data_IF_197978941250
#
_entry.id   IF_197978941250
#
_cell.length_a   1.000
_cell.length_b   1.000
_cell.length_c   1.000
_cell.angle_alpha   90.00
_cell.angle_beta   90.00
_cell.angle_gamma   90.00
#
_symmetry.space_group_name_H-M   'P 1'
#
loop_
_entity.id
_entity.type
_entity.pdbx_description
1 polymer ?
#
# COMPACT_ATOMS: atom_id res chain seq x y z
N UNK A 1 23.45 13.53 -30.32
CA UNK A 1 23.49 11.90 -28.88
C UNK A 1 23.56 12.34 -27.52
N UNK A 2 24.33 13.46 -27.70
CA UNK A 2 24.69 14.07 -26.02
C UNK A 2 23.59 14.51 -25.26
N UNK A 3 22.92 15.46 -26.28
CA UNK A 3 21.51 15.75 -26.02
C UNK A 3 20.39 14.92 -25.39
N UNK A 4 20.21 13.31 -26.24
CA UNK A 4 19.52 12.58 -25.88
C UNK A 4 19.68 11.91 -24.38
N UNK A 5 21.36 11.57 -24.31
CA UNK A 5 21.61 11.03 -22.83
C UNK A 5 21.40 11.91 -21.42
N UNK A 6 21.54 13.26 -21.79
CA UNK A 6 20.94 14.08 -20.98
C UNK A 6 19.58 14.32 -20.35
N UNK A 7 18.69 14.50 -21.67
CA UNK A 7 17.34 13.73 -21.29
C UNK A 7 16.64 13.13 -20.21
N UNK A 8 17.46 12.02 -20.60
CA UNK A 8 17.15 10.79 -20.12
C UNK A 8 17.53 10.19 -18.68
N UNK A 9 18.84 10.97 -18.35
CA UNK A 9 19.26 10.94 -16.90
C UNK A 9 18.40 12.31 -16.28
N UNK A 10 18.03 13.44 -16.84
CA UNK A 10 17.09 14.10 -15.89
C UNK A 10 15.60 13.44 -15.69
N UNK A 11 15.26 13.02 -16.77
CA UNK A 11 13.97 12.07 -16.38
C UNK A 11 14.23 10.83 -15.56
N UNK A 12 14.98 10.35 -15.30
CA UNK A 12 15.52 9.26 -14.22
C UNK A 12 15.71 10.22 -13.05
N UNK A 13 16.21 11.20 -12.79
CA UNK A 13 16.29 11.82 -11.55
C UNK A 13 15.00 12.51 -11.20
N UNK A 14 14.44 12.96 -12.28
CA UNK A 14 12.74 13.17 -11.71
C UNK A 14 12.01 11.95 -11.53
N UNK A 15 12.08 10.83 -12.12
CA UNK A 15 11.46 9.83 -11.39
C UNK A 15 11.98 9.11 -10.50
N UNK A 16 13.31 9.42 -10.28
CA UNK A 16 13.55 9.13 -8.63
C UNK A 16 13.14 10.17 -7.70
N UNK A 17 13.02 11.11 -7.95
CA UNK A 17 12.26 12.48 -7.00
C UNK A 17 10.89 11.92 -6.70
N UNK A 18 10.44 11.69 -8.16
CA UNK A 18 9.10 11.20 -7.37
C UNK A 18 8.60 10.34 -6.48
N UNK A 19 9.54 9.09 -6.89
CA UNK A 19 9.34 8.01 -5.89
C UNK A 19 9.87 8.21 -4.31
N UNK A 20 11.13 9.16 -4.02
CA UNK A 20 11.47 9.71 -2.70
C UNK A 20 10.01 10.73 -1.92
N UNK A 21 9.61 11.45 -3.14
CA UNK A 21 8.18 11.93 -2.87
C UNK A 21 7.41 11.27 -2.15
N UNK A 22 7.07 10.01 -2.89
CA UNK A 22 6.39 8.90 -1.75
C UNK A 22 6.74 8.05 -0.88
N UNK A 23 7.51 8.80 -0.18
CA UNK A 23 8.52 7.62 1.05
C UNK A 23 7.62 7.72 2.23
N UNK A 24 7.16 9.02 2.47
CA UNK A 24 6.16 8.95 3.48
C UNK A 24 4.71 8.08 3.69
N UNK A 25 4.69 8.09 2.24
CA UNK A 25 3.25 7.02 1.93
C UNK A 25 3.58 5.62 2.66
N UNK A 26 5.13 5.07 1.69
CA UNK A 26 5.07 3.83 1.78
C UNK A 26 5.66 3.51 3.48
N UNK A 27 6.21 4.25 4.25
CA UNK A 27 6.40 4.46 5.45
C UNK A 27 5.26 4.06 6.14
N UNK A 28 4.02 4.97 6.14
CA UNK A 28 2.54 4.85 6.84
C UNK A 28 2.15 3.51 6.37
N UNK A 29 1.98 3.46 5.20
CA UNK A 29 1.75 1.66 4.47
C UNK A 29 2.36 1.19 5.66
N UNK A 30 3.92 0.89 5.78
CA UNK A 30 4.57 -0.63 5.77
C UNK A 30 3.65 -0.34 7.82
N UNK A 31 4.18 0.32 8.60
CA UNK A 31 2.90 0.75 9.52
C UNK A 31 1.66 0.35 10.18
N UNK A 32 0.82 0.65 8.96
CA UNK A 32 -0.72 0.44 8.69
C UNK A 32 -0.62 -1.11 8.58
N UNK A 33 -0.01 -1.74 7.87
CA UNK A 33 -0.03 -3.33 7.43
C UNK A 33 0.64 -3.87 8.53
N UNK A 34 1.79 -3.26 9.34
CA UNK A 34 1.42 -4.21 10.71
C UNK A 34 0.63 -4.31 11.09
N UNK A 35 -0.03 -3.25 11.50
CA UNK A 35 -1.45 -2.99 12.93
C UNK A 35 -2.45 -4.10 11.68
N UNK A 36 -2.70 -4.08 10.70
CA UNK A 36 -3.80 -4.70 10.06
C UNK A 36 -3.24 -6.22 10.64
N UNK A 37 -1.92 -6.61 10.54
CA UNK A 37 -1.78 -8.41 10.36
C UNK A 37 -1.02 -8.57 11.53
N UNK A 38 -1.41 -7.79 12.75
CA UNK A 38 -1.18 -8.13 13.91
C UNK A 38 -0.05 -7.87 14.78
N UNK A 39 0.61 -7.28 14.22
CA UNK A 39 2.23 -6.49 14.52
C UNK A 39 1.82 -5.05 15.14
N UNK A 40 1.32 -5.08 16.02
CA UNK A 40 0.95 -4.19 16.47
C UNK A 40 1.48 -2.88 17.65
N UNK A 41 2.62 -3.81 18.18
CA UNK A 41 3.38 -3.27 19.22
C UNK A 41 4.87 -2.63 18.39
N UNK A 42 4.95 -2.37 17.25
CA UNK A 42 5.67 -2.06 16.43
C UNK A 42 6.27 -0.68 16.60
N UNK A 43 5.71 0.22 16.80
CA UNK A 43 6.03 1.90 16.97
C UNK A 43 6.72 1.70 18.08
N UNK A 44 7.64 2.93 17.55
CA UNK A 44 8.95 3.25 18.38
C UNK A 44 8.50 4.20 19.14
N UNK A 45 9.27 3.98 20.56
CA UNK A 45 8.79 5.09 21.68
C UNK A 45 10.26 5.24 22.18
N UNK A 46 10.72 6.64 22.95
CA UNK A 46 11.91 6.58 23.64
C UNK A 46 11.06 5.79 25.27
N UNK A 47 11.90 5.62 25.69
CA UNK A 47 12.36 4.69 26.85
C UNK A 47 13.21 5.47 27.74
N UNK A 48 12.88 5.08 28.94
CA UNK A 48 13.55 6.05 30.67
C UNK A 48 14.66 6.40 30.44
N UNK A 49 15.73 6.26 29.29
CA UNK A 49 17.17 6.41 29.28
C UNK A 49 17.42 7.14 28.05
N UNK A 50 16.29 7.28 27.31
CA UNK A 50 16.17 8.30 26.19
C UNK A 50 16.46 7.53 24.43
N UNK A 51 16.38 6.00 24.95
CA UNK A 51 16.94 4.82 23.41
C UNK A 51 15.72 5.13 22.83
N UNK A 52 15.77 5.03 21.24
CA UNK A 52 14.40 4.65 20.72
C UNK A 52 14.62 3.38 20.75
N UNK A 53 13.29 2.64 21.10
CA UNK A 53 12.85 1.12 21.72
C UNK A 53 11.78 0.83 20.51
N UNK A 54 11.15 -0.06 20.57
CA UNK A 54 9.58 -0.31 20.39
C UNK A 54 8.62 -0.47 21.36
N UNK A 55 7.68 -0.42 21.60
CA UNK A 55 6.28 -0.85 22.12
C UNK A 55 6.62 -1.73 23.01
N UNK A 56 6.35 -3.45 22.09
CA UNK A 56 6.86 -4.25 22.76
C UNK A 56 7.91 -4.37 23.51
N UNK A 57 9.24 -3.95 23.03
CA UNK A 57 10.27 -4.29 23.78
C UNK A 57 10.41 -3.39 25.21
N UNK A 58 9.12 -1.83 25.43
CA UNK A 58 9.12 -1.58 26.28
C UNK A 58 8.38 -1.90 27.37
N UNK A 59 7.30 -2.94 27.03
CA UNK A 59 6.42 -3.47 27.39
C UNK A 59 7.59 -5.26 28.33
N UNK A 60 7.96 -5.81 27.73
CA UNK A 60 8.45 -6.84 28.05
C UNK A 60 9.95 -6.11 29.22
N UNK A 61 10.60 -5.10 28.67
CA UNK A 61 11.30 -4.87 29.89
C UNK A 61 10.55 -4.43 31.03
N UNK A 62 8.94 -4.01 31.12
CA UNK A 62 8.49 -3.79 32.46
C UNK A 62 7.68 -4.75 33.26
N UNK A 63 8.07 -6.04 32.96
CA UNK A 63 7.69 -7.61 33.04
C UNK A 63 5.95 -7.94 32.61
N UNK A 64 5.41 -7.14 31.68
CA UNK A 64 4.60 -7.22 30.87
C UNK A 64 4.56 -7.90 29.15
N UNK A 65 3.11 -9.01 29.57
CA UNK A 65 3.41 -9.64 27.77
C UNK A 65 2.16 -8.81 27.36
N UNK A 66 3.09 -8.60 25.87
CA UNK A 66 2.17 -7.44 24.57
C UNK A 66 0.89 -8.44 24.19
N UNK A 67 -0.01 -8.07 24.62
CA UNK A 67 -1.48 -8.91 23.63
C UNK A 67 -2.14 -7.94 22.94
N UNK A 68 -2.44 -8.24 21.90
CA UNK A 68 -3.28 -7.17 20.67
C UNK A 68 -4.72 -8.72 20.24
N UNK A 69 -5.36 -8.00 20.09
CA UNK A 69 -6.76 -7.91 20.01
C UNK A 69 -6.75 -7.57 18.57
N UNK A 70 -6.75 -8.17 17.27
CA UNK A 70 -6.61 -7.86 16.37
C UNK A 70 -8.25 -7.33 15.55
N UNK A 71 -8.78 -6.41 16.07
CA UNK A 71 -10.26 -5.85 15.39
C UNK A 71 -9.96 -5.35 13.87
N UNK A 72 -8.87 -4.33 13.88
CA UNK A 72 -8.32 -3.92 12.56
C UNK A 72 -8.80 -4.96 11.27
N UNK A 73 -8.04 -6.01 11.68
CA UNK A 73 -7.96 -7.25 10.24
C UNK A 73 -9.45 -7.98 10.30
N UNK A 74 -10.21 -7.90 11.42
CA UNK A 74 -11.66 -8.22 11.42
C UNK A 74 -12.28 -8.02 10.73
N UNK A 75 -12.46 -6.33 10.81
CA UNK A 75 -12.87 -5.34 9.78
C UNK A 75 -12.61 -5.07 8.20
N UNK A 76 -11.07 -5.31 8.32
CA UNK A 76 -10.70 -5.55 6.61
C UNK A 76 -11.26 -6.64 6.02
N UNK A 77 -10.97 -8.39 6.55
CA UNK A 77 -11.76 -9.33 6.16
C UNK A 77 -13.36 -8.80 5.74
N UNK A 78 -14.14 -8.32 6.41
CA UNK A 78 -15.83 -8.32 6.72
C UNK A 78 -16.19 -7.28 5.21
N UNK A 79 -15.20 -5.97 5.08
CA UNK A 79 -15.53 -4.91 3.97
C UNK A 79 -15.16 -5.63 2.80
N UNK A 80 -13.82 -6.40 2.88
CA UNK A 80 -13.68 -7.16 1.07
C UNK A 80 -14.52 -8.29 1.35
N UNK A 81 -15.23 -9.02 2.42
CA UNK A 81 -15.77 -10.49 1.86
C UNK A 81 -17.27 -9.86 1.59
N UNK A 82 -17.76 -8.86 2.22
CA UNK A 82 -18.85 -8.03 1.32
C UNK A 82 -18.83 -7.68 0.00
N UNK A 83 -17.70 -6.94 -0.37
CA UNK A 83 -17.39 -6.69 -1.71
C UNK A 83 -17.74 -7.81 -2.39
N UNK A 84 -16.65 -8.95 -2.24
CA UNK A 84 -16.90 -10.24 -3.09
C UNK A 84 -18.15 -10.73 -3.11
N UNK A 85 -18.84 -10.97 -1.90
CA UNK A 85 -20.33 -11.16 -2.36
C UNK A 85 -21.49 -10.58 -2.93
N UNK A 86 -21.18 -9.58 -2.94
CA UNK A 86 -22.02 -8.41 -3.22
C UNK A 86 -21.30 -8.83 -5.34
N UNK A 87 -20.17 -8.92 -5.25
CA UNK A 87 -19.73 -9.33 -6.94
C UNK A 87 -20.40 -10.61 -7.58
N UNK A 88 -20.17 -11.51 -6.43
CA UNK A 88 -20.94 -12.79 -6.95
C UNK A 88 -22.49 -13.01 -7.17
N UNK A 89 -23.20 -12.42 -6.56
CA UNK A 89 -24.76 -12.01 -6.45
C UNK A 89 -24.71 -11.38 -7.67
N UNK A 90 -24.24 -9.97 -8.19
CA UNK A 90 -24.36 -9.02 -9.37
C UNK A 90 -24.43 -10.06 -10.53
N UNK A 91 -23.29 -10.87 -10.63
CA UNK A 91 -23.13 -12.24 -11.56
C UNK A 91 -23.80 -13.05 -11.67
N UNK A 92 -24.88 -13.40 -10.72
CA UNK A 92 -25.74 -14.51 -10.53
C UNK A 92 -27.12 -14.20 -11.39
N UNK A 93 -26.94 -12.97 -11.30
CA UNK A 93 -28.97 -11.83 -11.49
C UNK A 93 -28.37 -11.28 -12.84
N UNK A 94 -27.05 -11.01 -13.29
CA UNK A 94 -27.24 -10.48 -14.37
C UNK A 94 -26.95 -11.49 -15.75
N UNK A 95 -26.74 -13.00 -15.24
CA UNK A 95 -26.42 -13.88 -15.88
C UNK A 95 -25.14 -13.50 -17.56
N UNK A 96 -24.25 -12.47 -16.99
CA UNK A 96 -23.41 -12.23 -17.71
C UNK A 96 -22.30 -13.34 -17.68
N UNK A 97 -22.02 -13.92 -19.09
CA UNK A 97 -20.74 -14.37 -19.43
C UNK A 97 -19.46 -13.36 -19.00
N UNK A 98 -18.46 -13.48 -18.01
CA UNK A 98 -17.62 -12.74 -17.91
C UNK A 98 -16.59 -12.50 -18.89
N UNK A 99 -16.33 -11.56 -19.26
CA UNK A 99 -15.17 -11.44 -20.54
C UNK A 99 -13.98 -12.10 -20.42
N UNK A 100 -13.34 -12.91 -21.24
CA UNK A 100 -12.58 -13.71 -21.34
C UNK A 100 -11.25 -13.30 -20.67
N UNK A 101 -11.11 -12.03 -20.83
CA UNK A 101 -9.53 -11.58 -19.94
C UNK A 101 -10.38 -11.31 -18.35
N UNK A 102 -11.80 -11.67 -17.77
CA UNK A 102 -11.68 -11.58 -16.68
C UNK A 102 -11.15 -13.01 -15.80
N UNK A 103 -11.46 -14.13 -16.80
CA UNK A 103 -11.70 -15.44 -16.15
C UNK A 103 -10.30 -15.53 -16.14
N UNK A 104 -9.49 -15.02 -16.83
CA UNK A 104 -8.02 -15.55 -17.10
C UNK A 104 -6.65 -14.90 -16.48
N UNK A 105 -7.21 -13.49 -15.95
CA UNK A 105 -6.70 -13.09 -15.20
C UNK A 105 -6.81 -13.08 -13.09
N UNK A 106 -8.09 -14.15 -13.26
CA UNK A 106 -8.99 -13.90 -11.99
C UNK A 106 -8.81 -12.48 -11.33
N UNK A 107 -9.45 -11.90 -12.05
CA UNK A 107 -9.99 -10.34 -11.28
C UNK A 107 -10.64 -9.95 -10.22
N UNK A 108 -11.40 -11.24 -9.63
CA UNK A 108 -12.13 -11.27 -8.67
C UNK A 108 -11.00 -11.76 -7.05
N UNK A 109 -10.04 -12.39 -7.48
CA UNK A 109 -9.39 -12.38 -6.79
C UNK A 109 -8.47 -11.16 -6.57
N UNK A 110 -7.62 -10.38 -7.68
CA UNK A 110 -6.95 -9.39 -8.07
C UNK A 110 -7.49 -8.32 -6.75
N UNK A 111 -9.20 -8.16 -7.66
CA UNK A 111 -10.02 -7.17 -6.96
C UNK A 111 -9.91 -7.40 -5.53
N UNK A 112 -9.86 -8.12 -5.02
CA UNK A 112 -10.10 -8.28 -3.74
C UNK A 112 -9.31 -8.19 -2.57
N UNK A 113 -7.47 -8.09 -3.26
CA UNK A 113 -6.57 -8.03 -2.61
C UNK A 113 -6.40 -6.98 -2.73
N UNK A 114 -6.24 -6.48 -4.15
CA UNK A 114 -6.52 -4.68 -4.54
C UNK A 114 -7.49 -3.61 -3.66
N UNK A 115 -8.22 -4.18 -3.22
CA UNK A 115 -9.62 -3.26 -1.68
C UNK A 115 -8.76 -3.56 -0.97
N UNK A 116 -8.43 -4.86 -0.50
CA UNK A 116 -7.68 -4.94 0.71
C UNK A 116 -6.41 -3.79 1.08
N UNK A 117 -5.57 -3.92 -0.02
CA UNK A 117 -4.42 -2.87 0.14
C UNK A 117 -4.79 -1.66 0.28
N UNK A 118 -6.23 -0.59 -0.80
CA UNK A 118 -6.87 0.28 -1.00
C UNK A 118 -7.32 0.12 0.62
N UNK A 119 -7.62 -0.10 1.40
CA UNK A 119 -8.45 0.03 3.07
C UNK A 119 -6.55 0.45 3.70
N UNK A 120 -6.15 -0.25 3.58
CA UNK A 120 -4.70 -0.23 4.43
C UNK A 120 -4.12 0.94 3.74
N UNK A 121 -3.90 1.52 2.52
CA UNK A 121 -2.79 2.12 2.08
C UNK A 121 -4.01 3.61 1.54
N UNK A 122 -4.89 3.26 1.18
CA UNK A 122 -5.20 4.88 0.18
C UNK A 122 -5.18 4.38 -1.13
N UNK A 123 -4.12 3.21 -1.51
CA UNK A 123 -3.85 3.24 -3.09
C UNK A 123 -4.34 1.95 -3.40
N UNK A 124 -4.96 2.23 -4.55
CA UNK A 124 -5.36 0.83 -5.75
C UNK A 124 -4.67 1.27 -6.67
N UNK A 125 -3.62 0.40 -7.48
CA UNK A 125 -2.84 0.36 -8.59
C UNK A 125 -2.69 -0.72 -9.02
N UNK A 126 -3.16 -0.98 -10.53
CA UNK A 126 -3.26 -1.59 -11.39
C UNK A 126 -2.47 -1.60 -12.68
N UNK A 127 -1.57 -2.30 -13.18
CA UNK A 127 -1.06 -2.17 -14.50
C UNK A 127 -1.48 -3.34 -15.42
N UNK A 128 -2.07 -2.92 -16.75
CA UNK A 128 -2.61 -3.14 -17.72
C UNK A 128 -1.75 -3.56 -18.99
N UNK A 129 -1.78 -4.53 -19.78
CA UNK A 129 -0.74 -4.71 -20.26
C UNK A 129 -1.04 -5.98 -21.28
N UNK A 130 -0.64 -6.14 -22.61
CA UNK A 130 -0.17 -7.79 -23.28
C UNK A 130 0.89 -8.77 -22.65
N UNK A 131 0.38 -9.79 -22.73
CA UNK A 131 1.21 -10.98 -22.72
C UNK A 131 0.80 -11.95 -23.28
N UNK A 132 1.96 -12.75 -24.47
CA UNK A 132 1.51 -12.94 -25.22
C UNK A 132 0.17 -12.89 -26.40
N UNK A 133 -0.18 -12.10 -26.62
CA UNK A 133 -1.07 -11.40 -27.24
C UNK A 133 -2.68 -11.11 -26.52
N UNK A 134 -2.47 -11.70 -25.39
CA UNK A 134 -3.82 -11.50 -24.31
C UNK A 134 -3.40 -10.38 -23.03
N UNK A 135 -4.51 -10.15 -23.07
CA UNK A 135 -4.81 -8.60 -21.96
C UNK A 135 -4.05 -9.58 -20.95
N UNK A 136 -3.74 -8.95 -19.94
CA UNK A 136 -2.90 -9.34 -18.20
C UNK A 136 -2.98 -7.83 -17.57
N UNK A 137 -3.56 -8.00 -16.49
CA UNK A 137 -3.91 -6.95 -15.34
C UNK A 137 -3.06 -8.00 -14.19
N UNK A 138 -2.39 -6.73 -13.96
CA UNK A 138 -1.17 -7.09 -12.22
C UNK A 138 -1.48 -6.24 -11.33
N UNK A 139 -1.56 -6.70 -10.08
CA UNK A 139 -1.58 -5.19 -8.85
C UNK A 139 -0.36 -5.15 -8.75
N UNK A 140 0.18 -3.83 -8.69
CA UNK A 140 1.28 -3.20 -8.27
C UNK A 140 1.75 -2.88 -6.99
N UNK A 141 2.63 -3.42 -6.54
CA UNK A 141 2.96 -2.85 -4.73
C UNK A 141 3.26 -0.82 -4.62
N UNK A 142 2.59 -0.47 -3.86
CA UNK A 142 2.91 0.82 -3.65
C UNK A 142 4.25 0.88 -3.47
N UNK A 143 5.33 0.11 -2.87
CA UNK A 143 6.32 -0.16 -3.03
C UNK A 143 7.53 0.30 -4.08
N UNK A 144 6.77 -0.05 -5.14
CA UNK A 144 7.61 -0.50 -6.07
C UNK A 144 7.36 0.43 -7.26
N UNK A 145 5.92 1.55 -7.25
CA UNK A 145 5.34 2.39 -7.66
C UNK A 145 5.59 3.63 -7.34
N UNK A 146 5.64 4.65 -8.18
CA UNK A 146 5.72 5.85 -8.12
C UNK A 146 5.50 7.29 -9.56
N UNK A 147 4.62 7.98 -8.72
CA UNK A 147 3.88 9.17 -9.81
C UNK A 147 4.64 10.55 -9.27
N UNK A 148 4.38 11.29 -10.11
CA UNK A 148 4.30 12.68 -9.67
C UNK A 148 3.55 13.27 -8.62
N UNK A 149 3.85 14.05 -8.24
CA UNK A 149 2.82 14.93 -7.35
C UNK A 149 1.49 15.29 -8.12
N UNK A 150 0.38 14.64 -7.79
CA UNK A 150 -0.65 15.27 -8.15
C UNK A 150 -1.69 15.80 -7.13
N UNK A 151 -2.82 16.63 -7.65
CA UNK A 151 -3.87 16.78 -6.80
C UNK A 151 -5.00 16.65 -7.16
N UNK A 152 -5.61 16.21 -8.36
CA UNK A 152 -6.84 16.03 -9.04
C UNK A 152 -7.44 14.59 -8.96
N UNK A 153 -8.42 13.89 -8.16
CA UNK A 153 -8.69 12.64 -7.98
C UNK A 153 -8.94 11.75 -9.07
N UNK A 154 -9.10 12.86 -10.38
CA UNK A 154 -9.36 11.88 -11.76
C UNK A 154 -8.09 12.00 -12.36
N UNK A 155 -6.59 12.00 -11.84
CA UNK A 155 -4.96 11.87 -12.38
C UNK A 155 -5.00 12.57 -13.79
N UNK A 156 -6.01 13.70 -14.03
CA UNK A 156 -5.31 14.67 -15.28
C UNK A 156 -3.95 15.71 -15.05
N UNK A 157 -3.26 15.42 -14.08
CA UNK A 157 -2.35 16.54 -13.74
C UNK A 157 -1.41 15.59 -13.76
N UNK A 158 -1.51 13.97 -14.00
CA UNK A 158 -0.49 13.50 -13.86
C UNK A 158 0.87 13.22 -15.33
N UNK A 159 1.77 13.53 -14.68
CA UNK A 159 2.46 14.04 -16.12
C UNK A 159 4.04 12.87 -16.01
N UNK A 160 4.08 11.98 -14.92
CA UNK A 160 5.12 10.72 -14.92
C UNK A 160 4.58 9.93 -14.12
N UNK A 161 5.02 8.62 -14.20
CA UNK A 161 4.44 7.73 -13.60
C UNK A 161 5.65 6.42 -14.07
N UNK A 162 5.53 5.60 -12.78
CA UNK A 162 6.39 4.63 -13.42
C UNK A 162 6.35 3.52 -12.08
N UNK A 163 7.35 2.36 -12.46
CA UNK A 163 7.10 1.39 -11.33
C UNK A 163 8.76 0.35 -11.37
N UNK A 164 9.13 -0.11 -10.71
CA UNK A 164 10.37 -0.77 -10.21
C UNK A 164 10.03 -2.09 -10.92
N UNK A 165 10.74 -2.65 -11.70
CA UNK A 165 10.80 -4.01 -11.83
C UNK A 165 11.90 -4.83 -10.98
N UNK A 166 11.96 -6.00 -10.79
CA UNK A 166 12.29 -7.40 -10.32
C UNK A 166 12.65 -8.34 -11.21
N UNK A 167 13.78 -8.49 -12.21
CA UNK A 167 13.15 -9.65 -13.45
C UNK A 167 14.37 -10.50 -12.94
N UNK A 168 14.50 -11.70 -13.44
CA UNK A 168 15.41 -12.73 -14.24
C UNK A 168 15.62 -12.08 -15.30
N UNK A 169 17.49 -12.30 -15.07
CA UNK A 169 18.18 -11.88 -16.35
C UNK A 169 17.56 -12.90 -17.52
N UNK A 170 17.31 -13.86 -17.77
CA UNK A 170 16.42 -14.48 -18.76
C UNK A 170 15.09 -14.08 -19.74
N UNK A 171 14.35 -13.57 -18.43
CA UNK A 171 13.34 -12.39 -18.72
C UNK A 171 13.24 -11.03 -19.13
N UNK A 172 14.70 -10.41 -18.84
CA UNK A 172 15.36 -9.07 -19.19
C UNK A 172 15.46 -9.74 -20.99
N UNK A 173 16.81 -10.37 -20.92
CA UNK A 173 17.13 -10.78 -22.86
C UNK A 173 15.81 -10.71 -23.39
N UNK A 174 14.95 -11.82 -23.07
CA UNK A 174 13.82 -11.61 -23.57
C UNK A 174 12.79 -10.93 -24.05
N UNK A 175 12.39 -10.17 -22.93
CA UNK A 175 11.44 -8.79 -23.11
C UNK A 175 12.47 -7.57 -23.39
N UNK A 176 13.66 -7.51 -23.23
CA UNK A 176 14.54 -6.34 -24.15
C UNK A 176 15.18 -6.43 -25.21
N UNK A 177 15.83 -7.83 -25.64
CA UNK A 177 16.84 -8.09 -26.48
C UNK A 177 15.94 -8.95 -27.76
N UNK A 178 14.99 -9.37 -27.23
CA UNK A 178 14.05 -10.41 -28.46
C UNK A 178 15.33 -11.18 -29.31
N UNK A 179 15.62 -10.90 -30.54
CA UNK A 179 16.16 -11.65 -31.37
C UNK A 179 17.44 -11.12 -31.56
N UNK A 180 17.60 -10.21 -31.13
CA UNK A 180 18.81 -9.08 -30.96
C UNK A 180 20.20 -9.95 -30.40
N UNK A 181 21.14 -10.15 -30.96
CA UNK A 181 22.29 -11.06 -29.86
C UNK A 181 23.21 -10.02 -29.40
N UNK A 182 23.52 -8.87 -30.38
CA UNK A 182 24.32 -7.71 -29.57
C UNK A 182 23.46 -7.73 -28.67
N UNK A 183 22.51 -6.90 -28.70
CA UNK A 183 21.55 -6.53 -27.61
C UNK A 183 21.63 -7.41 -26.46
N UNK A 184 22.00 -8.43 -26.77
CA UNK A 184 21.66 -9.68 -25.73
C UNK A 184 22.54 -9.71 -25.21
N UNK A 185 23.86 -9.43 -25.68
CA UNK A 185 25.26 -9.61 -24.81
C UNK A 185 26.12 -8.26 -24.31
N UNK A 186 25.48 -7.05 -24.87
CA UNK A 186 25.40 -5.73 -24.32
C UNK A 186 24.85 -5.76 -22.39
N UNK A 187 23.26 -6.47 -22.65
CA UNK A 187 22.48 -6.48 -21.64
C UNK A 187 23.01 -7.80 -20.20
N UNK A 188 23.36 -9.02 -20.45
CA UNK A 188 24.11 -9.96 -19.71
C UNK A 188 25.54 -8.91 -19.13
N UNK A 189 26.50 -8.36 -19.94
CA UNK A 189 27.72 -7.84 -19.61
C UNK A 189 26.97 -6.49 -18.23
N UNK A 190 26.07 -5.74 -19.06
CA UNK A 190 25.48 -4.58 -17.97
C UNK A 190 25.17 -4.85 -16.75
N UNK A 191 24.41 -6.21 -16.65
CA UNK A 191 23.89 -6.92 -15.18
C UNK A 191 25.02 -7.62 -15.00
N UNK A 192 25.93 -8.32 -15.71
CA UNK A 192 27.29 -9.12 -14.60
C UNK A 192 27.77 -8.34 -14.09
N UNK A 193 28.11 -6.80 -14.17
CA UNK A 193 28.88 -6.12 -13.41
C UNK A 193 28.26 -5.76 -12.18
N UNK A 194 26.94 -5.03 -12.66
CA UNK A 194 25.98 -4.58 -11.43
C UNK A 194 25.81 -5.48 -10.30
N UNK A 195 25.83 -6.86 -10.53
CA UNK A 195 25.80 -8.05 -10.31
C UNK A 195 27.02 -8.18 -8.77
N UNK A 196 28.13 -8.21 -9.66
CA UNK A 196 29.33 -8.31 -9.20
C UNK A 196 29.44 -6.68 -7.95
N UNK A 197 29.44 -5.53 -8.28
CA UNK A 197 29.09 -4.04 -7.39
C UNK A 197 27.78 -4.20 -6.42
N UNK A 198 27.03 -4.77 -6.65
CA UNK A 198 25.94 -4.72 -5.74
C UNK A 198 26.48 -6.38 -4.43
N UNK A 199 27.03 -6.65 -4.71
CA UNK A 199 27.53 -7.75 -3.73
C UNK A 199 28.47 -6.83 -2.64
N UNK A 200 29.28 -6.09 -3.29
CA UNK A 200 29.85 -5.14 -2.24
C UNK A 200 28.96 -4.36 -1.11
N UNK A 201 28.12 -4.13 -1.53
CA UNK A 201 27.07 -3.25 -0.74
C UNK A 201 26.02 -3.80 0.02
N UNK A 202 25.87 -5.15 0.11
CA UNK A 202 25.07 -6.09 0.75
C UNK A 202 26.03 -6.31 2.37
N UNK A 203 26.96 -5.74 2.47
CA UNK A 203 27.87 -6.13 3.71
C UNK A 203 28.34 -4.75 4.54
N UNK A 204 27.50 -3.49 4.13
CA UNK A 204 28.04 -2.34 4.66
C UNK A 204 26.48 -1.77 5.23
N UNK A 205 26.14 -1.34 6.64
CA UNK A 205 24.89 -1.63 7.13
C UNK A 205 24.11 0.07 6.17
N UNK A 206 23.17 -0.03 5.27
CA UNK A 206 22.81 0.55 4.99
C UNK A 206 21.25 0.48 5.20
N UNK A 207 20.89 2.10 5.35
CA UNK A 207 19.15 2.90 5.32
C UNK A 207 18.59 2.25 4.80
N UNK A 208 17.65 0.87 4.56
CA UNK A 208 16.72 -0.21 4.25
C UNK A 208 15.84 0.80 2.93
N UNK A 209 15.45 2.07 3.42
CA UNK A 209 15.13 2.73 2.33
C UNK A 209 15.72 3.77 1.22
N UNK A 210 16.77 4.55 0.94
CA UNK A 210 17.37 5.01 0.07
C UNK A 210 17.87 3.94 -1.09
N UNK A 211 18.52 3.03 -1.22
CA UNK A 211 19.17 2.44 -1.69
C UNK A 211 17.63 1.09 -2.73
N UNK A 212 16.68 1.19 -2.32
CA UNK A 212 15.31 0.09 -3.36
C UNK A 212 15.10 0.75 -4.64
N UNK A 213 14.95 2.26 -4.82
CA UNK A 213 14.86 2.77 -6.47
C UNK A 213 16.10 2.05 -7.23
N UNK A 214 17.05 1.77 -7.17
CA UNK A 214 18.66 1.47 -8.17
C UNK A 214 18.67 -0.14 -7.62
N UNK A 215 18.52 -0.57 -6.84
CA UNK A 215 19.24 -2.03 -6.22
C UNK A 215 18.07 -3.19 -6.22
N UNK A 216 18.23 -4.42 -6.86
CA UNK A 216 17.41 -5.60 -6.81
C UNK A 216 17.88 -6.16 -5.62
N UNK A 217 16.86 -6.91 -5.20
CA UNK A 217 16.79 -8.15 -4.53
C UNK A 217 18.51 -9.25 -5.27
N UNK A 218 18.96 -10.10 -4.35
CA UNK A 218 19.75 -10.83 -5.15
C UNK A 218 19.65 -11.77 -5.73
N UNK A 219 20.67 -11.76 -7.48
CA UNK A 219 20.48 -12.53 -8.04
C UNK A 219 19.07 -12.00 -8.89
N UNK A 220 18.26 -10.76 -8.95
CA UNK A 220 17.46 -10.20 -9.71
C UNK A 220 18.10 -8.66 -10.33
N UNK A 221 17.37 -8.63 -11.83
CA UNK A 221 17.93 -7.36 -12.63
C UNK A 221 16.81 -6.68 -12.25
N UNK A 222 17.36 -5.22 -11.66
CA UNK A 222 15.95 -3.76 -11.56
C UNK A 222 16.09 -3.52 -12.87
N UNK A 223 14.98 -3.12 -13.60
CA UNK A 223 14.85 -2.48 -14.32
C UNK A 223 13.79 -1.42 -14.24
N UNK A 224 13.93 -0.05 -14.14
CA UNK A 224 12.95 0.93 -13.82
C UNK A 224 12.23 1.34 -15.11
N UNK A 225 10.42 1.41 -14.74
CA UNK A 225 9.83 1.88 -15.86
C UNK A 225 9.06 3.39 -15.74
N UNK A 226 9.35 3.91 -17.05
CA UNK A 226 9.19 5.67 -16.22
C UNK A 226 8.36 5.85 -17.80
N UNK A 227 7.17 5.97 -17.60
CA UNK A 227 5.86 7.07 -18.88
C UNK A 227 6.29 8.36 -18.15
N UNK A 228 6.20 9.14 -19.38
CA UNK A 228 6.43 10.58 -19.43
C UNK A 228 5.47 11.15 -20.13
N UNK A 229 4.73 12.33 -20.15
CA UNK A 229 4.03 13.16 -20.98
C UNK A 229 5.34 14.09 -21.99
N UNK A 230 5.44 13.08 -23.20
CA UNK A 230 6.52 13.94 -24.45
C UNK A 230 6.03 15.07 -24.90
N UNK A 231 6.22 16.16 -24.79
CA UNK A 231 6.05 16.91 -26.45
C UNK A 231 6.83 16.78 -27.26
N UNK A 232 5.58 16.76 -28.83
CA UNK A 232 6.23 16.47 -29.75
C UNK A 232 5.57 17.61 -30.98
N UNK A 233 6.46 18.28 -31.32
CA UNK A 233 6.20 19.29 -32.76
C UNK A 233 5.52 18.77 -33.86
N UNK A 234 4.47 18.38 -34.36
CA UNK A 234 4.34 17.85 -35.25
C UNK A 234 3.15 19.15 -36.58
N UNK A 235 3.88 18.57 -37.98
CA UNK A 235 3.87 19.68 -38.67
C UNK A 235 2.33 18.46 -39.72
N UNK A 236 1.06 18.70 -39.83
CA UNK A 236 0.06 18.34 -40.79
C UNK A 236 0.32 18.90 -41.94
N UNK A 237 0.26 17.93 -42.54
CA UNK A 237 0.43 18.18 -43.79
C UNK A 237 -0.77 17.72 -45.18
N UNK A 238 -1.19 18.57 -45.75
CA UNK A 238 -1.98 18.32 -46.65
C UNK A 238 -1.64 18.54 -48.67
N UNK A 239 -1.44 17.65 -49.01
CA UNK A 239 -0.99 18.13 -50.44
C UNK A 239 -2.19 17.56 -50.86
N UNK A 240 -3.03 18.53 -51.92
CA UNK A 240 -4.28 18.70 -53.40
C UNK A 240 -3.82 17.95 -54.04
N UNK A 241 -2.50 17.95 -54.48
CA UNK A 241 -2.13 17.54 -55.60
C UNK A 241 -2.39 16.20 -55.71
N UNK A 242 -2.14 15.19 -54.77
CA UNK A 242 -1.99 13.95 -54.53
C UNK A 242 -2.81 13.68 -53.64
N UNK A 243 -4.45 14.38 -53.34
CA UNK A 243 -5.34 14.08 -52.52
C UNK A 243 -4.85 13.16 -50.86
N UNK A 244 -3.34 13.50 -50.42
CA UNK A 244 -2.73 12.69 -49.33
C UNK A 244 -2.37 13.84 -48.11
N UNK A 245 -2.58 13.42 -47.18
CA UNK A 245 -2.66 13.99 -45.85
C UNK A 245 -1.87 13.03 -45.11
N UNK A 246 -0.35 13.78 -44.34
CA UNK A 246 0.23 13.23 -43.82
C UNK A 246 0.87 13.75 -43.04
N UNK A 247 1.53 13.00 -41.63
CA UNK A 247 2.32 14.02 -40.57
C UNK A 247 3.45 13.83 -40.32
N UNK A 248 4.29 14.70 -40.18
CA UNK A 248 5.46 14.98 -40.49
C UNK A 248 6.37 15.78 -39.08
N UNK A 249 7.68 15.87 -38.14
CA UNK A 249 8.08 15.84 -37.53
C UNK A 249 7.95 17.76 -37.54
N UNK A 250 8.13 18.45 -36.72
CA UNK A 250 8.07 20.07 -36.61
C UNK A 250 9.35 20.74 -37.49
N UNK A 251 10.53 19.91 -37.00
CA UNK A 251 11.95 19.99 -37.68
C UNK A 251 12.00 19.93 -38.86
N UNK A 252 10.73 19.10 -39.77
CA UNK A 252 11.15 19.04 -41.99
C UNK A 252 9.91 20.58 -41.97
N UNK A 253 10.12 21.64 -41.20
CA UNK A 253 8.86 22.64 -41.54
C UNK A 253 9.96 23.10 -43.18
N UNK A 254 10.85 23.58 -42.38
CA UNK A 254 12.10 23.76 -43.68
C UNK A 254 12.02 23.31 -44.55
N UNK A 255 11.97 21.92 -45.07
CA UNK A 255 11.80 20.98 -46.52
C UNK A 255 10.35 21.26 -47.50
N UNK A 256 9.54 21.34 -46.14
CA UNK A 256 8.45 21.43 -46.82
C UNK A 256 8.36 22.75 -47.32
N UNK A 257 8.61 24.12 -47.14
CA UNK A 257 8.84 25.31 -47.34
C UNK A 257 9.71 25.23 -48.51
N UNK A 258 10.80 25.11 -48.31
CA UNK A 258 11.02 24.62 -49.84
C UNK A 258 10.67 24.01 -50.72
N UNK A 259 9.85 23.19 -50.50
CA UNK A 259 8.98 22.14 -51.59
C UNK A 259 8.23 23.24 -52.09
N UNK A 260 7.31 24.05 -50.80
CA UNK A 260 6.66 24.91 -51.87
C UNK A 260 7.02 26.76 -52.92
N UNK A 261 8.88 26.37 -52.25
CA UNK A 261 8.85 27.31 -53.33
C UNK A 261 9.01 27.03 -54.54
N UNK A 262 9.49 25.56 -55.00
CA UNK A 262 9.69 24.94 -56.30
C UNK A 262 8.34 24.79 -56.60
N UNK A 263 7.39 24.13 -56.12
CA UNK A 263 5.81 23.96 -56.40
C UNK A 263 5.50 25.53 -57.05
N UNK A 264 5.81 26.23 -56.39
CA UNK A 264 5.22 28.07 -56.58
C UNK A 264 6.00 28.11 -58.34
N UNK A 265 7.49 27.99 -58.43
CA UNK A 265 7.91 28.15 -59.53
C UNK A 265 7.30 27.18 -60.58
N UNK A 266 6.97 26.24 -60.30
CA UNK A 266 6.48 25.31 -61.43
C UNK A 266 4.88 25.19 -61.75
N UNK A 267 3.88 26.06 -61.27
CA UNK A 267 2.82 26.49 -61.36
C UNK A 267 1.74 25.16 -60.43
N UNK A 268 2.35 24.43 -59.66
CA UNK A 268 1.76 23.61 -58.69
C UNK A 268 1.27 24.05 -57.41
N UNK A 269 -0.13 22.98 -56.93
CA UNK A 269 -0.39 23.33 -55.92
C UNK A 269 0.41 23.37 -54.62
N UNK A 270 0.85 24.39 -53.60
CA UNK A 270 1.40 24.30 -52.63
C UNK A 270 0.95 23.24 -51.56
N UNK A 271 1.80 22.28 -50.87
CA UNK A 271 1.37 21.81 -49.55
C UNK A 271 1.09 22.64 -48.41
N UNK A 272 -0.52 22.78 -48.09
CA UNK A 272 -0.79 23.11 -46.86
C UNK A 272 -0.53 22.50 -45.19
N UNK A 273 0.06 23.48 -44.70
CA UNK A 273 0.82 22.81 -43.74
C UNK A 273 0.00 23.43 -42.44
N UNK A 274 -0.01 22.55 -41.65
CA UNK A 274 -0.54 23.33 -39.67
C UNK A 274 0.34 22.69 -38.89
N UNK A 275 1.01 23.38 -38.21
CA UNK A 275 1.76 23.33 -37.08
C UNK A 275 1.48 22.79 -35.54
N UNK A 276 1.38 22.05 -34.94
CA UNK A 276 0.38 21.66 -33.44
C UNK A 276 1.67 20.90 -32.70
N UNK A 277 1.46 21.40 -31.70
CA UNK A 277 2.31 20.66 -30.41
C UNK A 277 1.66 19.09 -29.82
N UNK A 278 1.88 18.23 -30.12
CA UNK A 278 1.26 16.99 -29.77
C UNK A 278 1.73 16.43 -28.33
N UNK A 279 1.01 16.19 -27.47
CA UNK A 279 1.31 15.47 -26.44
C UNK A 279 1.05 14.16 -26.04
N UNK A 280 2.11 12.97 -25.81
CA UNK A 280 2.39 11.67 -25.99
C UNK A 280 3.06 11.17 -24.99
N UNK A 281 2.35 9.90 -24.27
CA UNK A 281 2.73 8.88 -23.60
C UNK A 281 3.69 8.79 -23.63
N UNK A 282 5.30 8.77 -23.57
CA UNK A 282 6.36 7.86 -23.82
C UNK A 282 6.60 6.98 -23.03
N UNK A 283 7.03 5.85 -23.49
CA UNK A 283 7.98 5.05 -22.08
C UNK A 283 9.32 4.94 -22.60
N UNK A 284 9.95 5.68 -21.35
CA UNK A 284 11.41 4.33 -21.26
C UNK A 284 11.92 3.44 -19.66
N UNK A 285 13.06 2.69 -20.83
CA UNK A 285 12.90 1.26 -19.71
C UNK A 285 14.65 1.46 -19.53
N UNK A 286 14.69 1.86 -18.05
CA UNK A 286 16.12 2.25 -17.56
C UNK A 286 16.94 1.29 -16.77
N UNK A 287 18.14 0.82 -16.87
CA UNK A 287 18.87 -0.19 -16.05
C UNK A 287 19.26 1.21 -14.77
N UNK A 288 19.80 0.65 -13.76
CA UNK A 288 20.33 1.36 -12.45
C UNK A 288 21.78 2.02 -13.07
N UNK A 289 22.56 2.09 -13.93
CA UNK A 289 23.39 3.05 -14.61
C UNK A 289 22.77 3.95 -14.96
N UNK A 290 21.47 4.20 -15.44
CA UNK A 290 21.29 5.32 -15.76
C UNK A 290 21.09 5.10 -17.60
N UNK A 291 21.35 3.75 -17.71
CA UNK A 291 21.04 3.13 -19.46
C UNK A 291 19.75 3.25 -20.10
N UNK A 292 19.35 3.88 -20.73
CA UNK A 292 18.48 3.28 -21.82
C UNK A 292 18.27 1.91 -21.98
N UNK A 293 17.66 1.04 -21.66
CA UNK A 293 17.42 -0.23 -22.33
C UNK A 293 16.36 -0.29 -23.58
N UNK A 294 15.04 0.08 -23.22
CA UNK A 294 14.58 0.74 -24.12
C UNK A 294 13.89 1.54 -24.22
N UNK A 295 13.25 2.17 -25.45
CA UNK A 295 12.01 3.28 -25.59
C UNK A 295 11.01 3.27 -26.80
N UNK A 296 10.19 3.95 -26.43
CA UNK A 296 9.48 4.45 -27.18
C UNK A 296 7.63 4.82 -27.13
N UNK A 297 6.94 5.14 -28.44
CA UNK A 297 5.26 5.81 -27.54
C UNK A 297 4.21 4.30 -27.42
N UNK A 298 3.55 4.63 -26.50
CA UNK A 298 2.53 4.23 -26.12
C UNK A 298 2.20 3.24 -26.63
N UNK A 299 1.72 1.70 -26.96
CA UNK A 299 1.79 0.42 -27.91
C UNK A 299 0.38 0.67 -27.42
N UNK A 300 -0.38 0.93 -26.60
CA UNK A 300 -2.04 0.83 -26.28
C UNK A 300 -2.86 1.34 -27.37
N UNK A 301 -3.87 1.06 -27.25
CA UNK A 301 -4.88 1.69 -28.03
C UNK A 301 -5.50 3.06 -27.69
N UNK A 302 -5.18 2.97 -26.41
CA UNK A 302 -5.82 4.49 -25.64
C UNK A 302 -4.90 5.75 -25.14
N UNK A 303 -3.89 4.82 -26.04
CA UNK A 303 -2.54 6.20 -25.88
C UNK A 303 -1.81 6.56 -24.95
N UNK A 304 -2.45 6.05 -23.51
CA UNK A 304 -2.25 6.54 -22.22
C UNK A 304 -0.53 5.36 -21.79
N UNK A 305 -0.61 5.87 -20.22
CA UNK A 305 0.32 4.76 -19.42
C UNK A 305 -0.47 3.73 -19.19
N UNK A 306 0.02 2.24 -18.99
CA UNK A 306 -0.89 1.33 -18.60
C UNK A 306 -1.33 1.16 -17.10
N UNK A 307 -1.54 2.08 -16.52
CA UNK A 307 -1.74 1.85 -14.95
C UNK A 307 -3.17 2.58 -14.52
N UNK A 308 -3.71 1.83 -14.13
CA UNK A 308 -4.78 1.89 -13.51
C UNK A 308 -4.49 2.68 -12.26
N UNK A 309 -4.76 3.86 -11.70
CA UNK A 309 -4.60 4.57 -10.18
C UNK A 309 -5.52 4.92 -9.49
N UNK A 310 -5.68 4.84 -8.23
CA UNK A 310 -6.81 5.61 -7.33
C UNK A 310 -6.05 5.68 -5.79
N UNK A 311 -5.79 6.73 -5.66
CA UNK A 311 -5.41 7.45 -4.30
C UNK A 311 -6.77 7.69 -3.58
N UNK A 312 -6.93 7.47 -2.59
CA UNK A 312 -8.34 8.04 -1.82
C UNK A 312 -8.03 8.35 0.02
N UNK A 313 -8.87 8.61 0.53
CA UNK A 313 -8.87 10.19 -0.01
C UNK A 313 -7.80 11.14 -0.49
N UNK A 314 -8.36 11.73 -1.79
CA UNK A 314 -7.04 12.56 -2.20
C UNK A 314 -7.43 13.88 -1.71
N UNK A 315 -7.11 14.22 -0.96
CA UNK A 315 -7.37 15.91 -0.17
C UNK A 315 -5.94 16.74 -0.28
N UNK A 316 -5.62 17.41 -1.33
CA UNK A 316 -4.66 18.17 -1.41
C UNK A 316 -3.59 17.73 -1.47
N UNK A 317 -3.57 16.32 -2.37
CA UNK A 317 -2.18 15.56 -2.64
C UNK A 317 -1.98 14.57 -1.33
N UNK A 318 -2.84 14.99 -0.54
CA UNK A 318 -2.28 13.81 0.46
C UNK A 318 -3.40 12.53 0.65
N UNK A 319 -3.09 11.25 1.42
CA UNK A 319 -3.94 10.26 1.46
C UNK A 319 -4.33 9.99 3.06
N UNK A 320 -5.57 9.59 3.00
CA UNK A 320 -5.69 9.13 4.31
C UNK A 320 -6.54 7.73 4.36
N UNK A 321 -6.00 6.73 4.78
CA UNK A 321 -6.60 5.34 4.42
C UNK A 321 -7.88 5.27 5.42
N UNK A 322 -8.40 4.50 5.06
CA UNK A 322 -9.87 3.54 6.42
C UNK A 322 -9.02 3.47 7.43
N UNK A 323 -7.80 2.46 7.48
CA UNK A 323 -6.78 2.11 8.21
C UNK A 323 -7.04 3.03 9.81
N UNK A 324 -6.21 4.34 9.00
CA UNK A 324 -5.64 5.28 9.85
C UNK A 324 -6.18 5.69 10.58
N UNK A 325 -7.39 5.85 10.49
CA UNK A 325 -8.59 6.69 11.38
C UNK A 325 -8.74 5.58 12.71
N UNK A 326 -9.03 4.37 12.64
CA UNK A 326 -9.12 3.53 13.32
C UNK A 326 -7.56 2.55 14.09
N UNK A 327 -6.62 3.22 13.82
CA UNK A 327 -5.33 2.78 14.91
C UNK A 327 -5.21 3.49 16.06
N UNK A 328 -5.47 4.19 16.18
CA UNK A 328 -5.52 4.95 17.62
C UNK A 328 -6.39 4.25 18.76
N UNK A 329 -7.72 3.85 18.20
CA UNK A 329 -8.79 3.11 18.90
C UNK A 329 -7.97 1.65 19.59
N UNK A 330 -7.67 1.09 18.30
CA UNK A 330 -6.99 0.01 18.75
C UNK A 330 -5.83 -0.13 19.39
N UNK A 331 -4.78 1.01 19.61
CA UNK A 331 -4.12 0.98 20.06
C UNK A 331 -3.99 1.55 21.46
N UNK A 332 -5.43 1.93 21.91
CA UNK A 332 -5.81 2.04 23.41
C UNK A 332 -6.37 0.71 23.87
N UNK A 333 -7.33 0.47 22.89
CA UNK A 333 -7.59 -1.40 23.34
C UNK A 333 -6.87 -2.23 23.71
N UNK A 334 -5.78 -1.94 22.93
CA UNK A 334 -4.75 -3.44 23.32
C UNK A 334 -3.80 -3.17 24.70
N UNK A 335 -3.31 -1.51 24.61
CA UNK A 335 -3.15 -1.23 26.38
C UNK A 335 -3.79 -1.34 27.69
N UNK A 336 -5.42 -1.17 27.24
CA UNK A 336 -5.99 -1.40 28.24
C UNK A 336 -6.32 -3.08 28.45
N UNK A 337 -6.15 -4.10 27.67
CA UNK A 337 -6.00 -5.52 27.79
C UNK A 337 -4.81 -5.57 28.51
N UNK A 338 -3.74 -4.79 28.04
CA UNK A 338 -2.72 -5.38 28.77
C UNK A 338 -2.24 -5.01 30.30
N UNK A 339 -2.83 -3.94 30.32
CA UNK A 339 -3.59 -3.43 32.09
C UNK A 339 -3.97 -4.35 32.68
N UNK A 340 -5.27 -4.47 32.44
CA UNK A 340 -6.28 -5.11 33.02
C UNK A 340 -5.71 -6.77 33.36
N UNK A 341 -4.86 -7.13 32.40
CA UNK A 341 -4.25 -8.57 32.77
C UNK A 341 -3.33 -8.48 34.01
N UNK A 342 -2.30 -7.54 33.71
CA UNK A 342 -1.87 -7.18 35.16
C UNK A 342 -2.00 -6.74 36.45
N UNK A 343 -3.58 -6.13 36.03
CA UNK A 343 -4.14 -5.83 37.27
C UNK A 343 -4.78 -6.81 37.59
N UNK A 344 -5.42 -8.01 36.77
CA UNK A 344 -5.83 -9.37 37.55
C UNK A 344 -4.99 -9.74 38.31
N UNK A 345 -3.18 -10.27 37.24
CA UNK A 345 -2.17 -10.60 37.64
C UNK A 345 -2.04 -10.33 39.31
N UNK A 346 -2.06 -9.21 39.51
CA UNK A 346 -1.76 -8.67 40.75
C UNK A 346 -2.24 -8.29 41.91
N UNK A 347 -3.92 -8.23 41.50
CA UNK A 347 -5.08 -8.14 42.52
C UNK A 347 -5.55 -9.32 43.00
N UNK A 348 -5.38 -10.28 42.49
CA UNK A 348 -5.52 -11.50 43.00
C UNK A 348 -5.15 -12.11 44.00
N UNK A 349 -3.98 -11.45 44.45
CA UNK A 349 -3.50 -11.73 45.95
C UNK A 349 -3.29 -10.45 46.52
N UNK A 350 -3.63 -9.48 46.07
CA UNK A 350 -3.41 -7.85 47.04
C UNK A 350 -1.95 -7.90 47.59
N UNK A 351 -2.09 -7.07 48.22
CA UNK A 351 -0.77 -6.97 49.85
C UNK A 351 -0.72 -7.60 50.89
N UNK A 352 -0.48 -8.20 51.25
CA UNK A 352 -0.28 -9.20 52.58
C UNK A 352 0.32 -8.39 53.10
N UNK A 353 -0.09 -7.60 54.62
CA UNK A 353 0.49 -7.07 55.62
C UNK A 353 0.63 -8.25 56.98
N UNK A 354 1.93 -8.13 56.94
CA UNK A 354 3.05 -9.68 57.78
C UNK A 354 3.11 -8.35 59.24
N UNK A 355 2.99 -8.35 60.39
CA UNK A 355 3.27 -8.12 61.76
C UNK A 355 4.80 -8.52 61.54
N UNK A 356 5.71 -7.97 61.56
CA UNK A 356 6.97 -8.50 62.42
C UNK A 356 7.55 -9.35 63.60
N UNK A 357 6.67 -8.78 64.25
CA UNK A 357 6.14 -10.06 65.68
C UNK A 357 5.84 -11.40 65.48
N UNK A 358 5.03 -11.66 64.63
CA UNK A 358 4.41 -12.90 64.49
C UNK A 358 5.09 -14.19 63.47
N UNK A 359 6.15 -13.14 62.67
CA UNK A 359 7.16 -13.95 62.29
C UNK A 359 7.69 -15.02 62.47
N UNK A 360 7.16 -16.99 61.79
CA UNK A 360 7.58 -18.28 62.71
C UNK A 360 8.73 -18.07 62.56
N UNK A 361 9.02 -18.90 63.69
CA UNK A 361 10.90 -19.41 63.92
C UNK A 361 11.07 -20.36 62.57
N UNK A 362 12.51 -20.17 62.03
CA UNK A 362 12.77 -21.05 60.99
C UNK A 362 12.66 -20.42 59.43
N UNK A 363 11.84 -19.27 59.34
CA UNK A 363 10.79 -19.00 58.11
C UNK A 363 11.93 -17.52 57.70
N UNK A 364 11.89 -17.59 56.41
CA UNK A 364 12.58 -16.50 55.61
C UNK A 364 11.72 -15.50 55.09
N UNK A 365 11.66 -14.08 55.16
CA UNK A 365 11.25 -13.37 54.41
C UNK A 365 10.35 -14.03 53.36
N UNK A 366 11.35 -14.76 52.31
CA UNK A 366 11.15 -14.61 51.29
C UNK A 366 10.74 -16.15 50.70
N UNK A 367 10.92 -16.93 51.70
CA UNK A 367 9.50 -18.32 51.75
C UNK A 367 7.95 -17.91 52.31
N UNK A 368 8.25 -17.14 53.05
CA UNK A 368 6.56 -16.36 53.50
C UNK A 368 6.22 -16.02 52.36
N UNK A 369 6.68 -14.85 51.50
CA UNK A 369 6.43 -14.61 50.19
C UNK A 369 5.79 -15.75 49.13
N UNK A 370 7.29 -16.80 49.16
CA UNK A 370 7.15 -17.64 48.33
C UNK A 370 5.93 -18.67 48.34
N UNK A 371 5.71 -18.97 49.74
CA UNK A 371 4.26 -19.58 50.21
C UNK A 371 2.74 -19.07 49.96
N UNK A 372 3.21 -17.15 50.48
CA UNK A 372 2.15 -16.21 49.41
C UNK A 372 1.78 -16.69 48.71
N UNK A 373 2.61 -16.42 47.44
CA UNK A 373 2.48 -16.34 45.99
C UNK A 373 1.69 -17.86 45.71
N UNK A 374 2.59 -18.96 46.43
CA UNK A 374 1.90 -20.02 45.62
C UNK A 374 0.29 -20.43 45.65
N UNK A 375 -0.59 -21.35 45.11
CA UNK A 375 -2.06 -21.53 44.73
C UNK A 375 -1.42 -22.20 46.43
N UNK A 376 -2.81 -22.80 46.98
CA UNK A 376 -2.95 -22.89 48.84
C UNK A 376 -2.04 -23.29 49.66
N UNK A 377 -0.68 -22.26 49.45
CA UNK A 377 -0.03 -21.89 50.25
C UNK A 377 -0.44 -21.77 51.85
N UNK A 378 0.27 -22.48 52.85
CA UNK A 378 -0.08 -22.51 54.15
C UNK A 378 0.97 -21.68 54.86
N UNK A 379 0.88 -20.42 55.25
CA UNK A 379 1.54 -19.91 56.34
C UNK A 379 1.10 -19.91 57.68
N UNK A 380 2.02 -20.32 58.38
CA UNK A 380 2.32 -20.84 60.00
C UNK A 380 2.55 -18.76 60.50
N UNK A 381 1.69 -18.91 61.64
CA UNK A 381 1.82 -17.55 62.29
C UNK A 381 2.32 -18.11 63.71
N UNK A 382 2.77 -17.72 64.14
CA UNK A 382 3.36 -17.82 65.93
C UNK A 382 2.05 -17.30 66.90
N UNK A 383 1.60 -17.00 67.01
CA UNK A 383 0.15 -16.91 67.37
C UNK A 383 -0.19 -15.99 68.92
N UNK A 384 0.80 -15.46 69.35
CA UNK A 384 0.88 -13.89 70.19
C UNK A 384 -0.05 -13.72 70.19
N UNK A 385 -0.97 -13.19 69.47
CA UNK A 385 -2.23 -12.62 69.45
C UNK A 385 -3.02 -11.48 69.49
N UNK A 386 -2.27 -10.29 68.81
CA UNK A 386 -2.34 -8.96 69.14
C UNK A 386 -2.90 -8.61 67.78
N UNK A 387 -2.40 -9.45 66.48
CA UNK A 387 -2.42 -8.66 64.83
C UNK A 387 -2.02 -10.22 63.98
N UNK A 388 -3.07 -10.45 63.28
CA UNK A 388 -3.29 -11.34 62.68
C UNK A 388 -2.92 -10.10 61.19
N UNK A 389 -1.94 -11.00 59.74
CA UNK A 389 -1.58 -10.81 59.03
C UNK A 389 -2.95 -10.52 58.07
N UNK A 390 -2.94 -9.38 57.09
CA UNK A 390 -4.15 -8.73 57.04
C UNK A 390 -4.07 -8.61 55.24
N UNK A 391 -4.97 -9.30 54.57
CA UNK A 391 -4.62 -8.81 53.28
C UNK A 391 -5.36 -7.51 52.63
N UNK A 392 -5.27 -6.60 52.03
CA UNK A 392 -5.58 -5.94 51.26
C UNK A 392 -6.05 -5.64 49.98
N UNK A 393 -6.85 -5.99 49.49
CA UNK A 393 -7.25 -6.38 48.10
C UNK A 393 -8.14 -5.04 47.94
N UNK A 394 -6.99 -4.53 46.95
CA UNK A 394 -7.72 -3.48 45.93
C UNK A 394 -8.92 -3.98 44.55
N UNK A 395 -9.92 -4.49 44.70
CA UNK A 395 -10.75 -5.06 44.42
C UNK A 395 -11.34 -3.76 42.68
N UNK A 396 -11.78 -2.50 43.37
CA UNK A 396 -12.35 -1.85 42.80
C UNK A 396 -11.58 -1.32 40.84
N UNK A 397 -10.35 -1.48 41.31
CA UNK A 397 -9.55 -1.07 39.98
C UNK A 397 -10.23 -2.01 38.80
N UNK A 398 -10.49 -2.48 38.77
CA UNK A 398 -10.52 -3.81 37.58
C UNK A 398 -11.71 -3.85 37.34
N UNK A 399 -13.22 -3.15 37.36
CA UNK A 399 -14.17 -2.65 37.18
C UNK A 399 -14.26 -1.67 36.13
N UNK A 400 -13.74 -0.51 36.61
CA UNK A 400 -13.51 0.88 36.13
C UNK A 400 -12.75 0.44 34.52
N UNK A 401 -11.63 -0.67 34.50
CA UNK A 401 -10.85 -0.53 33.55
C UNK A 401 -11.72 -1.33 32.35
N UNK A 402 -12.86 -2.53 32.75
CA UNK A 402 -13.39 -2.88 32.29
C UNK A 402 -14.24 -2.29 31.34
N UNK A 403 -15.50 -1.22 32.38
CA UNK A 403 -16.05 -0.13 31.68
C UNK A 403 -15.48 0.60 30.62
N UNK A 404 -14.25 1.06 30.63
CA UNK A 404 -13.54 1.62 29.86
C UNK A 404 -13.24 0.73 28.73
N UNK A 405 -13.06 -0.43 28.36
CA UNK A 405 -12.81 -1.31 27.62
C UNK A 405 -14.16 -1.12 26.39
N UNK A 406 -15.28 -1.56 27.10
CA UNK A 406 -16.30 -1.79 26.90
C UNK A 406 -16.43 -0.40 25.85
N UNK A 407 -16.48 1.02 26.48
CA UNK A 407 -16.73 2.45 25.61
C UNK A 407 -15.85 2.27 24.91
N UNK A 408 -14.33 2.04 24.51
CA UNK A 408 -13.23 2.08 23.43
C UNK A 408 -13.74 0.60 22.26
N UNK A 409 -14.54 -0.38 22.76
CA UNK A 409 -14.59 -1.19 22.21
C UNK A 409 -15.83 -0.54 20.95
N UNK A 410 -16.84 0.29 21.65
CA UNK A 410 -18.04 0.97 21.15
C UNK A 410 -17.51 2.12 20.02
N UNK A 411 -16.56 2.45 20.56
CA UNK A 411 -16.08 3.99 19.89
C UNK A 411 -15.26 3.20 18.57
N UNK A 412 -14.83 2.56 18.84
CA UNK A 412 -14.28 1.53 17.87
C UNK A 412 -15.40 1.30 16.45
N UNK A 413 -16.15 0.83 16.81
CA UNK A 413 -16.84 0.41 15.96
C UNK A 413 -17.60 2.04 15.18
N UNK A 414 -17.55 2.97 16.52
CA UNK A 414 -18.46 4.47 15.82
C UNK A 414 -17.46 4.96 14.94
N UNK A 415 -16.62 4.95 14.84
CA UNK A 415 -15.04 5.62 14.51
C UNK A 415 -15.18 4.91 12.81
N UNK A 416 -14.93 3.32 13.06
CA UNK A 416 -15.39 2.71 11.90
C UNK A 416 -16.58 2.49 10.70
N UNK A 417 -17.14 3.07 11.47
CA UNK A 417 -18.47 3.14 10.95
C UNK A 417 -19.51 1.92 10.45
N UNK A 418 -18.78 0.81 10.68
CA UNK A 418 -18.66 -0.41 10.82
C UNK A 418 -19.72 -0.96 11.94
N UNK A 419 -20.99 -1.04 11.96
CA UNK A 419 -21.67 -1.71 13.01
C UNK A 419 -22.11 -2.73 13.06
N UNK A 420 -22.15 -3.31 14.42
CA UNK A 420 -22.31 -5.16 14.77
C UNK A 420 -23.09 -6.10 13.84
N UNK A 421 -24.42 -5.07 13.09
CA UNK A 421 -25.21 -5.64 12.12
C UNK A 421 -24.35 -5.69 11.01
N UNK A 422 -23.44 -4.72 10.23
CA UNK A 422 -22.71 -5.38 9.26
C UNK A 422 -21.75 -6.77 9.32
N UNK A 423 -21.42 -7.14 10.55
CA UNK A 423 -20.42 -7.94 11.45
C UNK A 423 -21.31 -9.59 11.24
N UNK A 424 -22.73 -9.30 11.12
CA UNK A 424 -23.48 -11.10 11.17
C UNK A 424 -23.70 -11.20 12.73
N UNK A 425 -23.30 -10.12 13.63
CA UNK A 425 -23.63 -10.27 14.70
C UNK A 425 -25.37 -10.53 15.01
N UNK A 426 -25.54 -11.22 16.14
CA UNK A 426 -27.06 -11.02 16.21
C UNK A 426 -27.02 -9.87 17.20
N UNK A 427 -28.15 -8.52 16.72
CA UNK A 427 -28.72 -7.27 17.28
C UNK A 427 -29.56 -7.97 18.18
N UNK A 428 -30.20 -8.55 19.27
CA UNK A 428 -30.96 -8.68 20.07
C UNK A 428 -32.33 -10.00 19.32
N UNK A 429 -32.77 -10.65 19.49
CA UNK A 429 -33.72 -11.58 18.93
C UNK A 429 -35.14 -10.86 18.87
N UNK A 430 -35.43 -9.90 19.87
CA UNK A 430 -36.52 -8.62 19.42
C UNK A 430 -36.39 -7.89 18.20
N UNK A 431 -35.33 -7.93 17.44
CA UNK A 431 -35.66 -6.35 16.28
C UNK A 431 -36.16 -6.87 15.20
N UNK A 432 -37.12 -6.61 14.98
CA UNK A 432 -38.03 -6.73 13.74
C UNK A 432 -37.23 -6.90 12.04
N UNK A 433 -37.30 -7.48 11.27
CA UNK A 433 -36.72 -8.08 10.07
C UNK A 433 -36.44 -5.89 9.74
N UNK A 434 -37.79 -5.91 9.59
CA UNK A 434 -37.13 -3.83 8.80
C UNK A 434 -36.50 -3.68 9.54
N UNK A 435 -36.38 -3.46 10.91
CA UNK A 435 -35.25 -2.51 11.56
C UNK A 435 -33.64 -3.40 11.43
N UNK A 436 -33.45 -4.47 11.41
CA UNK A 436 -32.54 -5.06 11.09
C UNK A 436 -31.86 -4.67 9.75
N UNK A 437 -32.96 -4.81 8.37
CA UNK A 437 -31.96 -4.76 7.22
C UNK A 437 -32.29 -2.72 7.27
N UNK A 438 -32.98 -2.01 7.63
CA UNK A 438 -32.43 -0.30 8.19
C UNK A 438 -30.74 -0.43 8.90
N UNK A 439 -30.63 -0.96 9.81
CA UNK A 439 -29.39 -0.96 10.70
C UNK A 439 -28.21 -1.22 9.39
N UNK A 440 -28.77 -2.70 8.53
CA UNK A 440 -27.55 -2.50 7.75
C UNK A 440 -27.33 -1.99 6.60
N UNK A 441 -28.27 -1.54 5.92
CA UNK A 441 -28.49 -0.24 5.11
C UNK A 441 -27.54 0.93 5.48
N UNK A 442 -28.02 1.76 6.55
CA UNK A 442 -27.43 3.05 7.07
C UNK A 442 -25.73 2.19 7.44
N UNK A 443 -25.66 1.33 8.23
CA UNK A 443 -24.14 0.78 7.98
C UNK A 443 -23.39 0.78 6.81
N UNK A 444 -24.27 0.34 5.85
CA UNK A 444 -23.53 0.74 4.47
C UNK A 444 -22.97 1.48 3.65
N UNK A 445 -24.26 2.30 4.47
CA UNK A 445 -23.82 3.90 3.60
C UNK A 445 -22.43 4.54 4.28
N UNK A 446 -21.89 4.46 4.94
CA UNK A 446 -20.57 4.59 5.43
C UNK A 446 -19.52 4.00 5.08
N UNK A 447 -19.76 2.84 4.21
CA UNK A 447 -18.42 2.09 3.01
C UNK A 447 -19.27 2.65 1.69
N UNK A 448 -20.09 3.49 1.53
CA UNK A 448 -20.56 3.69 -0.07
C UNK A 448 -19.36 4.35 -0.80
N UNK A 449 -18.90 5.48 -0.08
CA UNK A 449 -17.52 6.46 -0.74
C UNK A 449 -16.51 5.35 -0.92
N UNK A 450 -16.23 4.58 -0.48
CA UNK A 450 -14.65 3.85 -0.64
C UNK A 450 -15.38 2.59 -1.61
N UNK A 451 -16.12 2.29 -1.38
CA UNK A 451 -17.28 1.31 -2.89
C UNK A 451 -16.98 1.85 -3.71
N UNK A 452 -17.82 3.29 -3.87
CA UNK A 452 -17.89 3.71 -5.41
C UNK A 452 -16.76 4.40 -5.56
N UNK A 453 -15.39 5.02 -5.03
CA UNK A 453 -14.02 5.30 -5.75
C UNK A 453 -13.92 4.04 -5.60
N UNK A 454 -13.65 2.65 -5.31
CA UNK A 454 -13.03 1.81 -6.31
C UNK A 454 -13.98 1.17 -7.19
N UNK A 455 -14.75 0.99 -7.33
CA UNK A 455 -15.47 1.48 -8.48
C UNK A 455 -14.83 1.77 -9.91
N UNK A 456 -15.30 3.17 -9.75
CA UNK A 456 -14.37 4.19 -10.28
C UNK A 456 -13.13 3.52 -10.99
N UNK A 457 -12.34 2.98 -10.15
CA UNK A 457 -11.08 2.68 -10.44
C UNK A 457 -11.01 1.15 -11.37
N UNK A 458 -11.41 0.17 -10.79
CA UNK A 458 -12.10 -0.53 -11.74
C UNK A 458 -12.53 -0.72 -13.14
N UNK A 459 -13.30 0.88 -12.80
CA UNK A 459 -14.00 1.03 -14.58
C UNK A 459 -13.29 1.35 -14.88
N UNK A 460 -11.97 2.49 -14.70
CA UNK A 460 -11.13 2.81 -15.39
C UNK A 460 -9.95 1.74 -15.67
N UNK A 461 -9.53 0.78 -15.60
CA UNK A 461 -8.67 -0.53 -15.21
C UNK A 461 -9.57 -1.22 -16.81
N UNK A 462 -10.89 -1.42 -16.39
CA UNK A 462 -11.30 -1.87 -17.63
C UNK A 462 -11.82 -1.29 -19.38
N UNK A 463 -11.63 0.05 -19.15
CA UNK A 463 -11.39 1.39 -20.05
C UNK A 463 -10.11 0.82 -20.51
N UNK A 464 -9.19 0.84 -20.21
CA UNK A 464 -7.87 0.29 -20.32
C UNK A 464 -7.19 -0.97 -21.11
N UNK A 465 -8.19 -1.85 -20.56
CA UNK A 465 -8.12 -3.44 -21.19
C UNK A 465 -8.50 -3.57 -22.28
N UNK A 466 -10.00 -2.77 -22.81
CA UNK A 466 -10.82 -2.72 -23.83
C UNK A 466 -9.92 -2.73 -24.98
N UNK A 467 -8.82 -1.64 -24.48
CA UNK A 467 -8.08 -0.80 -25.84
C UNK A 467 -6.45 -1.50 -25.51
N UNK A 468 -5.74 -2.46 -24.94
CA UNK A 468 -4.85 -2.80 -24.77
C UNK A 468 -4.21 -3.57 -26.18
#
# INVERSE_FOLDING_TARGET
>A
MLEKREKARQLLAAAHEAWMNGGALRARRKRYKNYTYGNQWCDTVRDGQGRMVTERQMLEESGRTPMSNNLIRQLVKNIVGRYRYNAIESKRYEKREADGYTKENCLDELDSRMLEEYLISGCAIQRVGRRNGEVSIDNVSVKDFFINKFRDPRGRDVELVGMLHEMSLPEVLMRFAGNDRDKAQALKELYSQLNQEGGLRLLGESDEDSDWFYVASRGRCRVIEVWSLDCEEMLYCHDREKCEGYVLNGSELGRIQEENVRREKSGAAKIETKWEIDVRWHVRYFAPTGEVISEGDSPYGHKEHPFAVKFYPLTDGEVHPFVEDIIDQQKYINRLIVMIDHIMAHSAKGVLLFPMNEKPEGFSWREIAKRWASCNGIIPIKGTGSQLPTQMVTGNAANGAYQLLEMEMKLFEDVSGVSDALLGKNVNASTGSVMYENQVRNAAIALTDIYESFGMFTTERDRKAQRV
#
